data_IF_879792031348
#
_entry.id   IF_879792031348
#
_cell.length_a   1.000
_cell.length_b   1.000
_cell.length_c   1.000
_cell.angle_alpha   90.00
_cell.angle_beta   90.00
_cell.angle_gamma   90.00
#
_symmetry.space_group_name_H-M   'P 1'
#
loop_
_entity.id
_entity.type
_entity.pdbx_description
1 polymer ?
#
# COMPACT_ATOMS: atom_id res chain seq x y z
N UNK A 1 -7.51 23.71 16.67
CA UNK A 1 -6.81 23.20 15.45
C UNK A 1 -4.93 22.33 16.44
N UNK A 2 -4.61 21.18 16.62
CA UNK A 2 -3.47 20.71 16.79
C UNK A 2 -3.00 21.27 15.02
N UNK A 3 -1.61 21.59 15.16
CA UNK A 3 -0.88 21.34 13.65
C UNK A 3 0.02 19.95 14.27
N UNK A 4 -0.86 19.38 13.50
CA UNK A 4 -0.13 17.60 13.60
C UNK A 4 0.60 18.29 12.01
N UNK A 5 2.25 18.35 12.73
CA UNK A 5 3.20 18.28 11.21
C UNK A 5 3.70 17.08 11.13
N UNK A 6 2.84 16.42 9.53
CA UNK A 6 3.13 15.06 9.14
C UNK A 6 4.87 15.21 8.72
N UNK A 7 5.28 14.09 9.21
CA UNK A 7 7.15 13.71 8.64
C UNK A 7 7.12 13.56 7.11
N UNK A 8 7.70 14.21 6.72
CA UNK A 8 8.29 13.65 5.48
C UNK A 8 8.26 12.81 4.72
N UNK A 9 8.44 11.54 5.51
CA UNK A 9 8.70 10.22 5.15
C UNK A 9 7.10 9.90 4.96
N UNK A 10 6.57 9.81 6.29
CA UNK A 10 5.09 9.33 6.28
C UNK A 10 4.26 10.07 4.99
N UNK A 11 4.70 11.15 3.95
CA UNK A 11 4.16 11.86 2.92
C UNK A 11 4.80 11.07 1.87
N UNK A 12 5.46 10.79 1.33
CA UNK A 12 6.38 9.85 0.85
C UNK A 12 5.49 8.43 0.76
N UNK A 13 5.48 7.88 2.13
CA UNK A 13 4.88 6.40 1.87
C UNK A 13 2.99 6.74 1.60
N UNK A 14 2.83 7.73 1.61
CA UNK A 14 1.64 8.06 1.18
C UNK A 14 1.37 8.31 0.01
N UNK A 15 2.34 8.63 -0.37
CA UNK A 15 2.29 9.07 -2.38
C UNK A 15 2.87 7.43 -2.97
N UNK A 16 3.56 6.73 -2.27
CA UNK A 16 4.35 5.60 -2.99
C UNK A 16 2.92 4.74 -2.93
N UNK A 17 2.11 4.42 -1.41
CA UNK A 17 0.94 3.85 -1.36
C UNK A 17 -0.57 3.91 -2.63
N UNK A 18 -0.32 5.11 -2.97
CA UNK A 18 -1.50 5.78 -3.78
C UNK A 18 -0.91 5.43 -5.18
N UNK A 19 0.61 5.84 -5.38
CA UNK A 19 1.09 5.20 -7.07
C UNK A 19 0.65 3.85 -7.23
N UNK A 20 1.33 2.72 -5.98
CA UNK A 20 0.97 1.36 -6.39
C UNK A 20 -0.81 1.64 -6.50
N UNK A 21 -1.42 1.83 -6.40
CA UNK A 21 -2.72 1.48 -6.13
C UNK A 21 -3.40 2.08 -7.57
N UNK A 22 -2.49 3.33 -8.07
CA UNK A 22 -2.55 3.43 -9.29
C UNK A 22 -1.99 2.43 -10.81
N UNK A 23 -0.79 1.73 -10.20
CA UNK A 23 -0.45 0.62 -11.19
C UNK A 23 -1.22 -0.57 -10.78
N UNK A 24 -1.97 -0.74 -9.54
CA UNK A 24 -3.18 -1.80 -9.88
C UNK A 24 -4.13 -1.79 -10.74
N UNK A 25 -5.22 -0.32 -10.50
CA UNK A 25 -6.15 0.27 -11.48
C UNK A 25 -5.49 0.04 -13.19
N UNK A 26 -4.21 0.69 -13.53
CA UNK A 26 -4.23 0.44 -14.70
C UNK A 26 -3.36 -1.15 -15.58
N UNK A 27 -3.38 -1.82 -14.41
CA UNK A 27 -3.29 -3.94 -14.40
C UNK A 27 -1.98 -3.76 -14.85
N UNK A 28 -0.57 -2.64 -14.21
CA UNK A 28 0.57 -3.58 -14.81
C UNK A 28 1.56 -4.48 -13.63
N UNK A 29 0.39 -4.88 -13.06
CA UNK A 29 1.00 -5.73 -12.09
C UNK A 29 0.78 -7.62 -12.32
N UNK A 30 0.28 -7.65 -13.79
CA UNK A 30 0.84 -9.23 -14.01
C UNK A 30 -0.17 -10.08 -13.15
N UNK A 31 -1.11 -9.68 -12.23
CA UNK A 31 -1.58 -10.56 -11.57
C UNK A 31 -3.03 -10.66 -11.59
N UNK A 32 -3.45 -11.66 -12.27
CA UNK A 32 -4.89 -12.14 -12.95
C UNK A 32 -6.13 -11.48 -12.09
N UNK A 33 -7.10 -11.08 -12.42
CA UNK A 33 -8.09 -10.35 -12.13
C UNK A 33 -8.06 -9.44 -10.60
N UNK A 34 -6.61 -9.03 -10.42
CA UNK A 34 -6.61 -8.20 -9.11
C UNK A 34 -6.95 -6.84 -9.50
N UNK A 35 -6.77 -6.74 -11.08
CA UNK A 35 -7.35 -4.81 -11.54
C UNK A 35 -9.05 -5.24 -11.57
N UNK A 36 -9.53 -6.12 -11.78
CA UNK A 36 -11.12 -6.05 -11.37
C UNK A 36 -11.70 -5.83 -9.95
N UNK A 37 -10.99 -6.48 -9.15
CA UNK A 37 -10.44 -6.54 -7.73
C UNK A 37 -10.82 -4.71 -7.00
N UNK A 38 -10.12 -4.10 -7.63
CA UNK A 38 -9.60 -3.05 -7.32
C UNK A 38 -10.34 -1.84 -7.70
N UNK A 39 -11.03 -2.50 -9.20
CA UNK A 39 -12.15 -1.52 -9.92
C UNK A 39 -12.90 -1.44 -9.09
N UNK A 40 -13.48 -2.96 -8.93
CA UNK A 40 -14.88 -2.55 -8.07
C UNK A 40 -14.85 -2.17 -7.04
N UNK A 41 -13.58 -2.36 -5.99
CA UNK A 41 -13.52 -1.42 -4.76
C UNK A 41 -13.60 0.19 -5.34
N UNK A 42 -12.84 0.69 -6.16
CA UNK A 42 -12.90 1.89 -6.52
C UNK A 42 -14.26 2.50 -7.07
N UNK A 43 -15.19 1.66 -7.87
CA UNK A 43 -16.18 1.87 -7.89
C UNK A 43 -17.26 1.86 -6.58
N UNK A 44 -17.31 1.01 -5.70
CA UNK A 44 -18.10 1.12 -4.49
C UNK A 44 -17.59 2.59 -3.82
N UNK A 45 -16.58 3.09 -3.57
CA UNK A 45 -16.37 3.90 -2.34
C UNK A 45 -16.50 5.05 -3.11
N UNK A 46 -16.03 5.29 -4.56
CA UNK A 46 -15.20 6.71 -5.39
C UNK A 46 -13.39 6.55 -4.86
N UNK A 47 -13.65 7.32 -5.68
CA UNK A 47 -11.73 7.85 -5.84
C UNK A 47 -11.34 8.47 -4.25
N UNK A 48 -11.98 8.98 -3.92
CA UNK A 48 -11.70 10.04 -2.81
C UNK A 48 -11.56 9.51 -1.69
N UNK A 49 -12.86 8.30 -1.58
CA UNK A 49 -12.71 7.69 -0.05
C UNK A 49 -11.72 6.53 -0.29
N UNK A 50 -11.11 5.89 -1.74
CA UNK A 50 -10.36 4.81 -1.56
C UNK A 50 -9.17 5.27 -1.61
N UNK A 51 -8.50 7.33 -1.63
CA UNK A 51 -7.90 7.36 -1.51
C UNK A 51 -7.01 7.37 -0.07
N UNK A 52 -8.65 8.19 1.15
CA UNK A 52 -7.93 8.19 2.19
C UNK A 52 -8.25 6.84 3.13
N UNK A 53 -8.75 6.16 2.56
CA UNK A 53 -8.68 4.55 2.79
C UNK A 53 -7.23 4.04 2.97
N UNK A 54 -6.34 4.36 1.53
CA UNK A 54 -5.14 4.35 1.68
C UNK A 54 -4.25 4.95 1.91
N UNK A 55 -4.45 6.14 2.63
CA UNK A 55 -3.66 7.32 3.56
C UNK A 55 -4.15 6.20 4.56
N UNK A 56 -4.91 5.69 5.32
CA UNK A 56 -5.18 4.72 6.84
C UNK A 56 -3.75 3.91 6.82
N UNK A 57 -3.07 3.35 5.94
CA UNK A 57 -2.39 2.24 6.00
C UNK A 57 -0.77 2.86 5.88
N UNK A 58 -0.59 4.32 5.96
CA UNK A 58 0.74 5.01 5.77
C UNK A 58 1.63 4.29 7.51
N UNK A 59 0.52 4.37 8.63
CA UNK A 59 1.40 4.17 10.21
C UNK A 59 1.80 2.51 10.44
N UNK A 60 0.86 1.60 8.93
CA UNK A 60 1.33 0.38 8.97
C UNK A 60 2.90 -0.14 8.12
N UNK A 61 2.34 1.06 7.15
CA UNK A 61 3.41 0.61 6.09
C UNK A 61 4.77 0.95 6.58
N UNK A 62 5.28 2.33 7.32
CA UNK A 62 6.03 2.89 8.05
C UNK A 62 6.58 1.71 8.80
N UNK A 63 5.27 1.50 10.16
CA UNK A 63 6.01 0.51 10.78
C UNK A 63 6.52 -0.79 10.58
N UNK A 64 6.36 -1.23 9.45
CA UNK A 64 6.68 -2.82 8.86
C UNK A 64 8.02 -2.51 8.04
N UNK A 65 8.36 -0.89 7.45
CA UNK A 65 9.61 -0.57 6.93
C UNK A 65 10.59 -0.63 7.61
N UNK A 66 10.33 0.22 9.33
CA UNK A 66 11.38 -0.10 9.96
C UNK A 66 11.45 -1.15 11.07
N UNK A 67 11.19 -1.86 10.25
CA UNK A 67 11.63 -3.27 10.71
C UNK A 67 12.41 -4.19 9.88
N UNK A 68 12.87 -4.11 8.59
CA UNK A 68 13.24 -4.57 7.53
C UNK A 68 14.94 -3.93 7.67
N UNK A 69 15.45 -4.94 8.04
CA UNK A 69 17.18 -4.71 7.77
C UNK A 69 17.52 -4.07 6.10
N UNK A 70 18.66 -3.45 5.94
CA UNK A 70 19.00 -2.69 4.95
C UNK A 70 19.62 -4.03 4.22
N UNK A 71 20.54 -4.84 4.38
CA UNK A 71 21.10 -6.12 4.42
C UNK A 71 19.82 -7.00 3.70
N UNK A 72 18.63 -7.39 4.19
CA UNK A 72 17.72 -8.05 3.95
C UNK A 72 16.78 -7.13 2.46
N UNK A 73 16.63 -5.88 1.96
CA UNK A 73 16.48 -5.29 0.54
C UNK A 73 17.29 -4.27 0.37
N UNK A 74 17.67 -4.77 -1.06
CA UNK A 74 18.51 -3.74 -2.27
C UNK A 74 17.48 -3.23 -2.59
N UNK A 75 16.58 -3.43 -3.25
CA UNK A 75 15.44 -2.71 -4.04
C UNK A 75 14.91 -1.45 -3.37
N UNK A 76 14.56 -0.88 -4.82
CA UNK A 76 13.53 0.89 -4.55
C UNK A 76 12.34 0.26 -3.61
N UNK A 77 12.17 1.78 -2.60
CA UNK A 77 11.05 1.63 -1.56
C UNK A 77 10.09 1.83 -2.54
N UNK A 78 9.72 2.90 -3.04
CA UNK A 78 8.74 3.43 -4.19
C UNK A 78 8.06 1.80 -4.98
N UNK A 79 9.02 1.55 -6.03
CA UNK A 79 8.94 0.67 -7.24
C UNK A 79 8.59 -0.70 -6.56
N UNK A 80 9.37 -1.15 -5.85
CA UNK A 80 9.47 -2.44 -5.43
C UNK A 80 8.35 -3.09 -4.09
N UNK A 81 9.38 -2.41 -2.97
CA UNK A 81 8.51 -2.31 -1.59
C UNK A 81 7.20 -2.28 -1.40
N UNK A 82 6.80 -1.31 -1.53
CA UNK A 82 5.44 -0.27 -1.52
C UNK A 82 4.45 -1.29 -2.56
N UNK A 83 4.45 -1.78 -3.50
CA UNK A 83 3.89 -2.33 -4.21
C UNK A 83 3.86 -3.93 -3.87
N UNK A 84 4.80 -4.79 -3.27
CA UNK A 84 5.00 -5.84 -2.72
C UNK A 84 4.23 -6.04 -1.55
N UNK A 85 4.33 -5.20 -0.57
CA UNK A 85 4.23 -4.78 1.04
C UNK A 85 2.27 -4.71 0.67
N UNK A 86 1.69 -3.56 -0.23
CA UNK A 86 0.12 -3.88 -0.73
C UNK A 86 -0.17 -5.31 -1.31
N UNK A 87 0.39 -6.02 -2.36
CA UNK A 87 0.19 -7.23 -2.87
C UNK A 87 0.29 -8.18 -1.54
N UNK A 88 0.54 -8.29 -0.77
CA UNK A 88 0.63 -9.30 0.57
C UNK A 88 -0.09 -8.76 1.33
N UNK A 89 -0.36 -7.89 1.89
CA UNK A 89 -1.38 -7.39 2.82
C UNK A 89 -2.72 -6.71 2.56
N UNK A 90 -3.03 -6.20 1.64
CA UNK A 90 -4.36 -5.58 1.32
C UNK A 90 -5.06 -6.80 0.63
N UNK A 91 -6.36 -6.64 1.30
CA UNK A 91 -7.31 -7.69 0.66
C UNK A 91 -8.17 -7.01 -0.31
N UNK A 92 -8.81 -6.97 -1.36
CA UNK A 92 -9.15 -6.60 -2.60
C UNK A 92 -10.54 -7.04 -2.74
N UNK A 93 -11.02 -8.00 -2.08
CA UNK A 93 -12.01 -9.19 -2.24
C UNK A 93 -13.82 -9.01 -1.94
N UNK A 94 -13.26 -7.70 -1.08
CA UNK A 94 -14.47 -7.23 0.11
C UNK A 94 -14.87 -5.86 -1.34
N UNK A 95 -15.88 -5.00 -0.57
CA UNK A 95 -16.81 -3.66 -1.06
C UNK A 95 -15.42 -2.51 -0.93
N UNK A 96 -14.75 -2.95 0.25
CA UNK A 96 -13.60 -2.00 0.21
C UNK A 96 -12.45 -2.69 0.97
N UNK A 97 -11.18 -1.98 0.47
CA UNK A 97 -9.63 -2.77 0.21
C UNK A 97 -9.50 -2.69 1.84
N UNK A 98 -9.39 -4.05 2.54
CA UNK A 98 -9.06 -4.00 4.29
C UNK A 98 -7.58 -4.73 3.97
N UNK A 99 -6.23 -4.17 5.38
CA UNK A 99 -5.26 -4.57 6.05
C UNK A 99 -5.32 -6.24 6.44
N UNK A 100 -4.71 -6.84 6.07
CA UNK A 100 -4.66 -8.48 6.40
C UNK A 100 -4.07 -8.42 8.06
N UNK A 101 -4.42 -8.89 8.66
CA UNK A 101 -3.39 -9.60 9.84
C UNK A 101 -3.78 -10.99 10.08
N UNK A 102 -2.51 -11.47 10.53
CA UNK A 102 -0.55 -10.84 10.21
C UNK A 102 -0.35 -10.18 9.15
N UNK A 103 0.35 -9.00 9.18
CA UNK A 103 0.74 -8.06 8.09
C UNK A 103 2.31 -9.32 7.18
N UNK A 104 2.31 -9.46 6.40
CA UNK A 104 3.79 -10.30 5.44
C UNK A 104 4.67 -8.82 5.76
N UNK A 105 6.12 -8.37 6.18
CA UNK A 105 7.07 -7.48 5.87
C UNK A 105 7.77 -8.20 4.66
N UNK A 106 7.39 -7.66 3.50
CA UNK A 106 8.67 -7.94 2.45
C UNK A 106 10.18 -7.92 2.65
N UNK A 107 11.17 -8.90 3.05
CA UNK A 107 12.19 -9.14 3.06
C UNK A 107 12.53 -9.48 4.56
N UNK A 108 11.71 -9.51 5.23
CA UNK A 108 11.88 -10.32 6.96
C UNK A 108 12.55 -11.49 6.85
N UNK A 109 12.29 -12.40 6.06
CA UNK A 109 12.78 -13.69 6.14
C UNK A 109 14.15 -13.81 5.29
N UNK A 110 15.29 -13.01 5.43
CA UNK A 110 16.17 -13.17 5.14
C UNK A 110 17.32 -13.33 6.17
#
# INVERSE_FOLDING_TARGET
MQNDTYQPASLETAACLWEAVLELMRGNTGQKGLRAQVDRCRENLGTSHLRLTVLGWVDAADADWVTVKEECWDRPYDWEWIPEWIANNVDWSGASPELRSPRVVPGENG
#
